data_IF_035606235009
#
_entry.id   IF_035606235009
#
_cell.length_a   1.000
_cell.length_b   1.000
_cell.length_c   1.000
_cell.angle_alpha   90.00
_cell.angle_beta   90.00
_cell.angle_gamma   90.00
#
_symmetry.space_group_name_H-M   'P 1'
#
loop_
_entity.id
_entity.type
_entity.pdbx_description
1 polymer ?
#
# COMPACT_ATOMS: atom_id res chain seq x y z
N UNK A 1 -16.33 -15.69 -9.22
CA UNK A 1 -15.30 -15.23 -9.86
C UNK A 1 -16.03 -14.30 -10.76
N UNK A 2 -15.50 -12.79 -10.72
CA UNK A 2 -15.71 -11.64 -11.59
C UNK A 2 -15.37 -11.88 -12.76
N UNK A 3 -15.90 -10.91 -13.86
CA UNK A 3 -15.37 -10.50 -15.04
C UNK A 3 -14.70 -9.20 -14.92
N UNK A 4 -13.41 -8.90 -14.56
CA UNK A 4 -12.68 -7.64 -14.64
C UNK A 4 -11.76 -7.83 -14.53
N UNK A 5 -11.28 -6.40 -14.78
CA UNK A 5 -9.27 -6.04 -15.21
C UNK A 5 -8.66 -5.57 -13.61
N UNK A 6 -7.69 -6.03 -13.59
CA UNK A 6 -6.86 -5.19 -13.02
C UNK A 6 -5.28 -4.94 -13.40
N UNK A 7 -5.72 -3.21 -13.48
CA UNK A 7 -4.27 -2.50 -14.18
C UNK A 7 -3.77 -1.73 -13.49
N UNK A 8 -2.18 -1.63 -13.12
CA UNK A 8 -1.44 -0.77 -12.25
C UNK A 8 -1.25 0.06 -12.82
N UNK A 9 -1.00 1.50 -12.03
CA UNK A 9 -0.69 2.55 -12.34
C UNK A 9 0.66 2.57 -11.50
N UNK A 10 1.51 2.76 -12.63
CA UNK A 10 2.98 3.14 -12.23
C UNK A 10 2.51 4.87 -11.76
N UNK A 11 3.29 4.81 -10.31
CA UNK A 11 3.41 6.40 -9.31
C UNK A 11 4.73 6.94 -9.11
N UNK A 12 5.91 6.19 -9.88
CA UNK A 12 7.35 6.61 -9.92
C UNK A 12 7.93 5.41 -8.64
N UNK A 13 9.00 5.98 -7.75
CA UNK A 13 10.25 5.12 -6.99
C UNK A 13 10.53 5.47 -6.14
N UNK A 14 10.26 4.82 -5.07
CA UNK A 14 10.57 5.19 -3.15
C UNK A 14 11.76 4.59 -3.03
N UNK A 15 13.46 5.34 -2.58
CA UNK A 15 14.03 4.81 -2.16
C UNK A 15 14.51 5.09 -1.29
N UNK A 16 15.09 3.91 0.22
CA UNK A 16 15.37 4.25 1.39
C UNK A 16 16.55 2.60 1.45
N UNK A 17 16.68 2.82 3.25
CA UNK A 17 17.63 1.86 3.30
C UNK A 17 17.19 0.76 3.39
N UNK A 18 17.59 -0.58 2.90
CA UNK A 18 17.23 -1.82 2.91
C UNK A 18 17.36 -2.61 4.20
N UNK A 19 17.75 -1.84 5.33
CA UNK A 19 16.95 -2.43 6.78
C UNK A 19 15.73 -1.88 6.81
N UNK A 20 15.45 -0.86 6.32
CA UNK A 20 13.81 -0.32 7.08
C UNK A 20 12.84 -1.51 5.77
N UNK A 21 13.24 -1.97 4.63
CA UNK A 21 12.77 -3.10 3.67
C UNK A 21 12.39 -4.56 4.33
N UNK A 22 14.13 -4.71 4.59
CA UNK A 22 13.99 -5.98 5.41
C UNK A 22 15.08 -6.14 6.77
N UNK A 23 14.48 -6.25 7.33
CA UNK A 23 15.06 -6.26 9.07
C UNK A 23 16.59 -7.12 8.83
N UNK A 24 17.28 -6.34 9.38
CA UNK A 24 18.81 -6.80 9.72
C UNK A 24 19.57 -7.17 8.03
N UNK A 25 19.24 -6.59 7.22
CA UNK A 25 19.56 -6.75 5.59
C UNK A 25 21.16 -6.49 5.94
N UNK A 26 21.75 -5.25 6.38
CA UNK A 26 23.09 -4.81 6.78
C UNK A 26 23.67 -4.69 8.01
N UNK A 27 24.13 -5.90 8.56
CA UNK A 27 24.54 -5.76 10.27
C UNK A 27 26.02 -5.41 10.20
N UNK A 28 26.62 -4.86 11.32
CA UNK A 28 27.61 -4.75 11.71
C UNK A 28 28.36 -6.45 12.78
N UNK A 29 29.41 -6.93 12.74
CA UNK A 29 29.65 -7.61 13.32
C UNK A 29 31.58 -7.31 14.22
N UNK A 30 31.77 -7.95 15.19
CA UNK A 30 33.25 -7.96 15.40
C UNK A 30 34.21 -7.54 14.60
N UNK A 31 34.18 -8.40 13.48
CA UNK A 31 35.10 -8.55 12.20
C UNK A 31 34.51 -6.95 11.63
N UNK A 32 33.89 -6.59 11.47
CA UNK A 32 33.57 -5.62 10.40
C UNK A 32 31.88 -4.42 11.29
N UNK A 33 32.75 -3.60 12.45
CA UNK A 33 31.50 -3.13 13.01
C UNK A 33 30.97 -1.66 12.59
N UNK A 34 31.40 -1.44 11.16
CA UNK A 34 30.57 -0.10 10.27
C UNK A 34 30.46 -0.25 9.08
N UNK A 35 30.03 -1.65 8.76
CA UNK A 35 29.35 -1.95 7.26
C UNK A 35 28.90 -0.62 6.88
N UNK A 36 29.24 -0.52 5.56
CA UNK A 36 28.13 0.54 4.60
C UNK A 36 26.98 -0.16 4.89
N UNK A 37 25.82 0.99 4.79
CA UNK A 37 24.45 0.59 4.63
C UNK A 37 24.00 0.54 3.03
N UNK A 38 22.63 0.13 2.60
CA UNK A 38 22.69 -0.10 1.15
C UNK A 38 21.16 0.42 0.87
N UNK A 39 21.13 1.51 -0.07
CA UNK A 39 19.90 2.33 -0.40
C UNK A 39 19.49 0.84 -1.41
N UNK A 40 18.27 0.55 -1.48
CA UNK A 40 17.39 0.00 -2.55
C UNK A 40 16.15 0.72 -2.52
N UNK A 41 15.48 0.52 -4.00
CA UNK A 41 14.82 1.08 -4.60
C UNK A 41 13.27 0.22 -4.54
N UNK A 42 11.95 0.64 -4.40
CA UNK A 42 10.92 -0.12 -4.61
C UNK A 42 9.98 0.74 -5.36
N UNK A 43 9.11 -0.11 -6.36
CA UNK A 43 8.01 0.59 -6.95
C UNK A 43 7.10 1.01 -6.47
N UNK A 44 6.63 2.76 -6.65
CA UNK A 44 5.35 3.26 -5.62
C UNK A 44 4.26 2.80 -6.88
N UNK A 45 2.61 1.72 -6.68
CA UNK A 45 2.20 1.91 -7.53
C UNK A 45 0.62 1.66 -7.23
N UNK A 46 -0.03 1.90 -7.52
CA UNK A 46 -1.77 1.98 -7.43
C UNK A 46 -2.40 0.62 -8.57
N UNK A 47 -3.49 0.46 -8.64
CA UNK A 47 -4.36 -0.72 -9.09
C UNK A 47 -5.77 0.23 -9.47
N UNK A 48 -6.30 0.19 -10.55
CA UNK A 48 -7.49 0.31 -11.23
C UNK A 48 -7.65 -1.23 -11.04
N UNK A 49 -8.76 -1.75 -10.63
CA UNK A 49 -9.93 -2.59 -10.82
C UNK A 49 -11.07 -2.69 -11.64
N UNK A 50 -11.04 -2.87 -12.68
CA UNK A 50 -12.29 -2.50 -13.27
C UNK A 50 -13.52 -3.50 -13.54
N UNK A 51 -14.02 -3.24 -12.46
CA UNK A 51 -15.37 -4.27 -11.67
C UNK A 51 -16.46 -3.68 -12.25
N UNK A 52 -17.57 -4.83 -12.58
CA UNK A 52 -18.81 -4.43 -13.04
C UNK A 52 -19.97 -3.76 -12.38
N UNK A 53 -19.52 -3.48 -10.84
CA UNK A 53 -20.26 -2.67 -10.18
C UNK A 53 -19.58 -1.48 -9.71
N UNK A 54 -18.55 -0.88 -10.17
CA UNK A 54 -17.66 -0.42 -10.03
C UNK A 54 -16.33 -0.10 -10.66
N UNK A 55 -15.64 1.22 -11.32
CA UNK A 55 -14.56 1.46 -11.09
C UNK A 55 -13.87 1.60 -9.81
N UNK A 56 -13.00 0.80 -9.68
CA UNK A 56 -11.91 1.09 -8.09
C UNK A 56 -10.80 1.46 -8.26
N UNK A 57 -10.04 2.40 -7.45
CA UNK A 57 -9.10 2.27 -7.11
C UNK A 57 -8.15 2.16 -5.85
N UNK A 58 -7.24 1.36 -5.97
CA UNK A 58 -6.83 0.57 -4.53
C UNK A 58 -5.68 1.73 -4.50
N UNK A 59 -5.31 1.93 -3.15
CA UNK A 59 -4.49 3.71 -3.18
C UNK A 59 -4.11 4.64 -3.98
N UNK A 60 -3.50 5.64 -3.81
CA UNK A 60 -3.45 6.66 -4.45
C UNK A 60 -2.45 7.47 -4.60
N UNK A 61 -1.07 6.65 -3.96
CA UNK A 61 0.66 7.02 -3.91
C UNK A 61 0.83 7.95 -3.37
N UNK A 62 2.13 8.66 -3.40
CA UNK A 62 2.36 10.02 -2.66
C UNK A 62 1.54 11.25 -3.37
N UNK A 63 2.00 12.40 -2.95
CA UNK A 63 1.43 13.51 -3.17
C UNK A 63 3.01 14.18 -4.18
N UNK A 64 1.91 14.80 -5.13
CA UNK A 64 3.32 15.50 -5.98
C UNK A 64 4.03 16.26 -5.94
N UNK A 65 3.49 17.35 -4.41
CA UNK A 65 4.38 18.22 -3.83
C UNK A 65 5.08 17.80 -3.24
N UNK A 66 5.50 16.18 -2.51
CA UNK A 66 6.06 15.26 -1.58
C UNK A 66 7.60 15.80 -1.52
N UNK A 67 8.85 16.76 -2.68
CA UNK A 67 9.87 16.89 -2.13
C UNK A 67 9.77 18.31 -2.26
N UNK A 68 8.85 18.94 -1.91
CA UNK A 68 8.60 20.45 -2.41
C UNK A 68 8.46 20.81 -1.03
N UNK A 69 8.47 20.02 -0.11
CA UNK A 69 8.00 20.19 0.99
C UNK A 69 6.88 20.34 1.94
N UNK A 70 5.87 19.02 1.25
CA UNK A 70 4.50 18.38 1.63
C UNK A 70 5.25 17.49 2.60
N UNK A 71 6.22 16.49 2.30
CA UNK A 71 7.19 15.55 3.18
C UNK A 71 7.76 16.84 4.17
N UNK A 72 7.92 16.00 5.10
CA UNK A 72 9.22 16.78 6.43
C UNK A 72 10.61 16.23 5.65
N UNK A 73 11.68 17.53 5.78
CA UNK A 73 12.89 17.02 4.88
C UNK A 73 13.52 16.00 5.56
N UNK A 74 13.54 15.15 6.89
CA UNK A 74 14.40 14.19 6.99
C UNK A 74 13.60 13.30 6.86
N UNK A 75 11.56 12.93 6.55
CA UNK A 75 11.34 12.06 6.44
C UNK A 75 11.08 11.59 4.81
N UNK A 76 11.10 12.85 3.53
CA UNK A 76 11.95 12.45 2.38
C UNK A 76 13.04 12.37 2.53
N UNK A 77 13.70 12.49 3.30
CA UNK A 77 15.37 12.31 2.93
C UNK A 77 15.51 10.70 3.56
N UNK A 78 14.69 9.68 4.32
CA UNK A 78 14.73 8.87 4.62
C UNK A 78 13.96 7.77 3.84
N UNK A 79 13.59 8.45 2.56
CA UNK A 79 12.38 7.82 1.65
C UNK A 79 12.01 8.56 0.59
N UNK A 80 12.78 8.49 -0.30
CA UNK A 80 13.34 9.82 -1.00
C UNK A 80 12.26 8.97 -2.43
N UNK A 81 11.69 9.93 -3.24
CA UNK A 81 10.48 9.76 -4.13
C UNK A 81 10.81 10.25 -5.38
N UNK A 82 11.08 9.60 -6.45
CA UNK A 82 11.84 10.05 -7.53
C UNK A 82 10.56 9.43 -8.71
N UNK A 83 9.99 10.84 -9.39
CA UNK A 83 8.96 10.10 -10.76
C UNK A 83 7.63 10.70 -10.26
N UNK A 84 7.39 11.76 -9.08
CA UNK A 84 6.67 12.47 -8.78
C UNK A 84 5.63 12.56 -9.65
N UNK A 85 4.49 12.58 -9.53
CA UNK A 85 3.41 13.35 -10.27
C UNK A 85 2.10 13.25 -10.14
N UNK A 86 0.93 14.56 -10.54
CA UNK A 86 -0.34 14.12 -9.95
C UNK A 86 -1.21 13.04 -10.76
N UNK A 87 -2.02 12.51 -9.40
CA UNK A 87 -2.50 11.70 -9.87
C UNK A 87 -3.18 11.08 -10.99
N UNK A 88 -3.84 12.31 -11.14
CA UNK A 88 -4.56 12.37 -12.66
C UNK A 88 -4.27 12.36 -14.00
N UNK A 89 -2.60 12.97 -13.66
CA UNK A 89 -2.17 12.77 -14.99
C UNK A 89 -1.58 10.72 -15.30
N UNK A 90 -1.20 10.41 -14.01
CA UNK A 90 -0.96 8.84 -14.52
C UNK A 90 -2.37 7.86 -14.79
N UNK A 91 -3.21 8.11 -14.02
CA UNK A 91 -4.76 7.81 -14.51
C UNK A 91 -4.79 8.29 -15.88
N UNK A 92 -4.80 9.17 -16.50
CA UNK A 92 -5.06 9.73 -17.59
C UNK A 92 -3.96 8.82 -18.78
N UNK A 93 -2.84 8.89 -18.11
CA UNK A 93 -1.73 7.76 -18.88
C UNK A 93 -2.27 6.18 -19.61
N UNK A 94 -2.44 6.00 -18.38
CA UNK A 94 -3.22 4.30 -18.27
C UNK A 94 -4.90 4.21 -18.73
N UNK A 95 -5.68 6.11 -18.96
CA UNK A 95 -6.87 5.96 -19.76
C UNK A 95 -8.18 6.22 -19.21
N UNK A 96 -7.79 6.38 -17.59
CA UNK A 96 -9.04 6.96 -17.06
C UNK A 96 -8.67 8.21 -16.68
N UNK A 97 -9.92 8.34 -16.60
CA UNK A 97 -10.26 10.31 -15.75
C UNK A 97 -10.40 10.06 -14.28
N UNK A 98 -10.16 10.90 -13.39
CA UNK A 98 -10.12 10.80 -11.85
C UNK A 98 -11.88 10.65 -11.76
N UNK A 99 -12.67 11.04 -12.36
CA UNK A 99 -14.01 11.34 -12.50
C UNK A 99 -14.28 10.05 -13.10
N UNK A 100 -14.11 8.89 -13.48
CA UNK A 100 -14.43 7.61 -13.66
C UNK A 100 -14.10 7.15 -12.67
N UNK A 101 -13.60 6.89 -11.37
CA UNK A 101 -13.02 6.44 -10.35
C UNK A 101 -14.57 6.62 -9.84
N UNK A 102 -15.42 5.10 -9.39
CA UNK A 102 -16.58 5.14 -8.46
C UNK A 102 -16.37 5.09 -6.88
N UNK A 103 -14.91 3.59 -7.02
CA UNK A 103 -14.68 3.75 -5.14
C UNK A 103 -12.91 4.30 -4.82
N UNK A 104 -12.46 4.21 -3.80
CA UNK A 104 -11.57 3.93 -3.59
C UNK A 104 -11.42 3.02 -2.31
N UNK A 105 -9.84 2.54 -2.50
CA UNK A 105 -9.76 1.06 -1.22
C UNK A 105 -8.43 2.18 -0.64
N UNK A 106 -7.91 2.59 0.37
CA UNK A 106 -7.10 2.77 1.20
C UNK A 106 -6.15 1.72 1.73
N UNK A 107 -5.59 1.29 1.45
CA UNK A 107 -4.46 -0.10 2.19
C UNK A 107 -4.37 0.29 3.39
N UNK A 108 -3.80 1.39 3.82
CA UNK A 108 -3.26 2.45 4.95
C UNK A 108 -3.11 3.33 4.32
N UNK A 109 -2.44 4.51 6.09
CA UNK A 109 -2.71 5.70 5.33
C UNK A 109 -1.17 6.59 5.51
N UNK A 110 -0.40 5.78 5.11
CA UNK A 110 1.26 6.10 5.35
C UNK A 110 1.19 7.63 3.76
N UNK A 111 2.35 7.62 3.72
CA UNK A 111 2.84 9.15 2.52
C UNK A 111 2.56 8.53 1.43
N UNK A 112 3.06 7.65 0.98
CA UNK A 112 3.14 6.34 -0.64
C UNK A 112 2.14 5.67 -0.47
N UNK A 113 0.93 6.15 0.00
CA UNK A 113 -0.32 5.43 -0.43
C UNK A 113 -1.49 6.03 -0.18
N UNK A 114 -1.30 7.05 0.66
CA UNK A 114 -2.50 8.14 0.90
C UNK A 114 -2.35 9.41 0.12
N UNK A 115 -0.92 9.75 -0.55
CA UNK A 115 -0.88 11.57 -0.90
C UNK A 115 -1.71 11.74 -1.96
N UNK A 116 -2.34 11.16 -2.85
CA UNK A 116 -3.24 11.39 -4.27
C UNK A 116 -4.60 11.37 -3.56
N UNK A 117 -4.82 11.57 -2.36
CA UNK A 117 -6.41 11.50 -1.77
C UNK A 117 -7.24 12.54 -1.70
N UNK A 118 -6.13 13.85 -2.30
CA UNK A 118 -6.51 15.46 -2.16
C UNK A 118 -7.24 15.20 -3.71
N UNK A 119 -7.09 14.63 -4.67
CA UNK A 119 -8.01 14.25 -6.18
C UNK A 119 -9.38 13.87 -5.68
N UNK A 120 -9.68 13.66 -4.41
CA UNK A 120 -11.28 12.91 -4.31
C UNK A 120 -11.90 14.02 -2.91
N UNK A 121 -10.90 15.25 -2.55
CA UNK A 121 -11.78 16.26 -1.63
C UNK A 121 -12.97 16.70 -2.34
N UNK A 122 -13.88 16.83 -1.50
CA UNK A 122 -14.85 17.35 -1.55
C UNK A 122 -16.43 16.65 -2.46
N UNK A 123 -15.76 15.27 -3.30
CA UNK A 123 -16.14 14.63 -4.14
C UNK A 123 -17.03 13.25 -3.17
N UNK A 124 -18.56 12.81 -3.98
CA UNK A 124 -19.07 11.80 -3.18
C UNK A 124 -18.90 10.42 -3.42
N UNK A 125 -17.27 10.19 -3.82
CA UNK A 125 -17.11 8.93 -3.75
C UNK A 125 -16.21 8.33 -2.82
N UNK A 126 -16.64 7.04 -2.34
CA UNK A 126 -16.73 6.65 -1.09
C UNK A 126 -15.47 6.04 -0.91
N UNK A 127 -14.86 6.35 0.04
CA UNK A 127 -13.19 6.37 0.39
C UNK A 127 -13.20 5.05 1.56
N UNK A 128 -12.98 3.80 1.26
CA UNK A 128 -13.12 2.37 2.11
C UNK A 128 -11.46 2.53 2.47
N UNK A 129 -11.58 2.83 4.19
CA UNK A 129 -10.41 3.10 5.26
C UNK A 129 -10.88 2.18 6.67
N UNK A 130 -9.80 1.02 7.02
CA UNK A 130 -10.17 0.24 8.08
C UNK A 130 -10.49 1.28 9.09
N UNK A 131 -11.43 0.59 10.28
CA UNK A 131 -11.11 1.74 11.51
C UNK A 131 -10.04 2.11 12.24
N UNK A 132 -9.03 0.76 12.32
CA UNK A 132 -7.88 1.06 13.32
C UNK A 132 -6.97 1.95 12.66
N UNK A 133 -7.19 2.00 11.08
CA UNK A 133 -5.88 2.65 10.32
C UNK A 133 -6.41 4.57 10.62
N UNK A 134 -7.53 4.75 10.25
CA UNK A 134 -8.01 6.33 10.54
C UNK A 134 -7.74 6.60 12.21
N UNK A 135 -8.26 5.86 12.90
CA UNK A 135 -8.04 5.99 14.18
C UNK A 135 -6.33 6.31 14.98
N UNK A 136 -5.33 5.20 13.90
CA UNK A 136 -3.79 5.64 14.44
C UNK A 136 -3.06 6.71 13.78
N UNK A 137 -3.79 6.70 12.00
CA UNK A 137 -3.45 7.79 11.17
C UNK A 137 -3.42 9.37 12.29
N UNK A 138 -4.64 9.80 12.10
CA UNK A 138 -5.02 11.12 13.33
C UNK A 138 -4.59 10.92 14.86
N UNK A 139 -3.58 9.65 15.23
CA UNK A 139 -2.83 9.69 16.67
C UNK A 139 -1.47 10.01 15.85
N UNK A 140 -1.18 9.66 15.31
CA UNK A 140 0.25 9.56 14.86
C UNK A 140 0.27 10.99 14.26
N UNK A 141 -0.33 11.75 12.93
CA UNK A 141 0.03 12.98 12.65
C UNK A 141 -0.59 13.98 13.34
N UNK A 142 -1.04 13.47 14.66
CA UNK A 142 -1.80 15.19 15.51
C UNK A 142 -1.30 15.39 16.84
N UNK A 143 -0.32 13.92 16.87
CA UNK A 143 0.62 14.07 18.68
C UNK A 143 1.80 13.78 18.13
N UNK A 144 3.13 14.18 19.31
CA UNK A 144 4.01 13.73 18.77
C UNK A 144 5.08 12.35 18.69
N UNK A 145 3.88 11.30 18.70
CA UNK A 145 3.52 9.67 19.78
C UNK A 145 2.48 8.85 18.57
N UNK A 146 3.60 8.16 18.19
CA UNK A 146 3.70 7.28 16.84
C UNK A 146 3.87 6.90 15.88
N UNK A 147 3.61 7.09 14.67
CA UNK A 147 4.49 6.80 13.47
C UNK A 147 4.58 7.99 12.58
N UNK A 148 5.89 8.32 12.15
CA UNK A 148 5.87 9.61 11.15
C UNK A 148 5.68 9.21 9.93
N UNK A 149 5.24 8.36 9.22
CA UNK A 149 4.85 8.35 7.60
C UNK A 149 3.67 8.27 7.52
N UNK A 150 2.58 8.94 8.65
CA UNK A 150 1.80 10.01 8.52
C UNK A 150 1.43 11.47 8.10
N UNK A 151 0.93 11.46 6.98
CA UNK A 151 1.39 12.85 6.47
C UNK A 151 0.00 13.49 6.79
N UNK A 152 -0.38 14.13 7.81
CA UNK A 152 -1.67 14.74 8.08
C UNK A 152 -2.59 15.44 6.83
N UNK A 153 -1.69 15.95 6.21
CA UNK A 153 -1.92 16.93 4.69
C UNK A 153 -2.24 15.33 3.80
N UNK A 154 -2.38 14.56 3.57
CA UNK A 154 -2.68 13.51 2.74
C UNK A 154 -4.53 12.95 2.98
N UNK A 155 -4.87 12.78 3.98
CA UNK A 155 -6.21 12.30 4.68
C UNK A 155 -6.81 13.43 5.96
N UNK A 156 -6.35 14.45 6.33
CA UNK A 156 -7.26 15.43 7.25
C UNK A 156 -7.86 16.52 6.10
N UNK A 157 -8.71 15.96 5.62
CA UNK A 157 -9.73 16.23 4.61
C UNK A 157 -10.72 16.14 4.20
N UNK A 158 -11.72 16.64 3.57
CA UNK A 158 -12.92 16.33 3.36
C UNK A 158 -13.36 15.19 2.64
N UNK A 159 -13.18 14.03 2.99
CA UNK A 159 -13.38 12.89 2.50
C UNK A 159 -14.53 12.11 2.83
N UNK A 160 -15.39 11.31 1.81
CA UNK A 160 -16.34 10.46 2.39
C UNK A 160 -15.98 8.65 2.62
N UNK A 161 -15.31 9.06 3.81
CA UNK A 161 -14.99 8.12 4.49
C UNK A 161 -15.85 6.86 4.56
N UNK A 162 -16.17 5.76 3.64
CA UNK A 162 -16.46 4.09 4.33
C UNK A 162 -15.44 3.22 5.04
N UNK A 163 -15.94 3.52 6.89
CA UNK A 163 -15.50 2.50 7.62
C UNK A 163 -15.31 0.80 7.83
N UNK A 164 -14.42 0.10 7.65
CA UNK A 164 -14.13 -1.14 7.33
C UNK A 164 -13.91 -1.18 8.91
N UNK A 165 -14.83 -2.63 9.59
CA UNK A 165 -14.35 -2.80 10.72
C UNK A 165 -14.52 -4.08 11.30
N UNK A 166 -14.81 -4.98 10.22
CA UNK A 166 -14.35 -6.39 10.30
C UNK A 166 -12.93 -6.97 9.60
N UNK A 167 -12.22 -8.03 10.41
CA UNK A 167 -11.41 -8.81 9.59
C UNK A 167 -11.10 -8.71 8.04
N UNK A 168 -12.53 -9.10 7.84
CA UNK A 168 -13.09 -9.69 6.53
C UNK A 168 -14.21 -8.84 5.97
N UNK A 169 -14.15 -8.47 5.04
CA UNK A 169 -15.70 -7.89 4.73
C UNK A 169 -15.55 -7.54 2.80
N UNK A 170 -16.65 -7.97 2.72
CA UNK A 170 -17.08 -8.20 0.79
C UNK A 170 -18.12 -6.37 1.27
N UNK A 171 -17.96 -5.34 0.29
CA UNK A 171 -18.68 -4.40 -0.38
C UNK A 171 -18.86 -4.38 -1.79
N UNK A 172 -18.19 -5.31 -2.70
CA UNK A 172 -18.22 -5.99 -3.98
C UNK A 172 -18.73 -7.30 -4.28
N UNK A 173 -19.28 -7.83 -5.31
CA UNK A 173 -18.76 -8.85 -5.78
C UNK A 173 -17.49 -9.70 -5.81
N UNK A 174 -17.17 -10.52 -5.49
CA UNK A 174 -15.89 -11.60 -5.73
C UNK A 174 -14.74 -10.67 -5.54
N UNK A 175 -14.62 -9.64 -4.56
CA UNK A 175 -13.91 -8.60 -3.90
C UNK A 175 -13.93 -8.56 -2.25
N UNK A 176 -12.76 -9.35 -1.41
CA UNK A 176 -12.94 -9.39 -0.19
C UNK A 176 -11.50 -8.75 0.60
N UNK A 177 -12.50 -7.90 1.46
CA UNK A 177 -11.43 -7.27 2.13
C UNK A 177 -10.46 -8.00 3.48
N UNK A 178 -9.54 -8.01 3.51
CA UNK A 178 -8.88 -8.75 4.25
C UNK A 178 -7.86 -7.53 5.43
N UNK A 179 -8.00 -7.82 6.35
CA UNK A 179 -7.46 -7.12 7.27
C UNK A 179 -6.15 -7.78 7.48
N UNK A 180 -4.78 -7.19 7.29
CA UNK A 180 -3.40 -7.71 7.74
C UNK A 180 -2.60 -6.68 8.61
N UNK A 181 -2.93 -6.58 9.95
CA UNK A 181 -2.02 -5.79 11.01
C UNK A 181 -0.77 -6.73 10.94
N UNK A 182 0.32 -5.35 10.79
CA UNK A 182 1.79 -5.69 11.35
C UNK A 182 2.89 -4.51 10.71
N UNK A 183 2.73 -4.04 9.43
CA UNK A 183 3.02 -2.95 9.21
C UNK A 183 2.34 -1.15 9.67
N UNK A 184 1.03 -1.61 9.59
CA UNK A 184 0.16 -0.75 10.45
C UNK A 184 -1.10 -1.73 11.30
N UNK A 185 -1.62 -0.63 12.16
CA UNK A 185 -2.45 -1.27 12.98
C UNK A 185 -3.76 -1.82 11.68
N UNK A 186 -4.02 -1.07 10.83
CA UNK A 186 -5.36 -1.25 10.14
C UNK A 186 -5.43 -1.73 8.63
N UNK A 187 -3.92 -2.12 8.31
CA UNK A 187 -3.82 -2.57 6.63
C UNK A 187 -5.09 -3.40 6.35
N UNK A 188 -5.49 -2.68 4.90
CA UNK A 188 -5.92 -3.67 4.67
C UNK A 188 -5.49 -4.25 3.33
N UNK A 189 -5.19 -5.44 3.11
CA UNK A 189 -4.79 -6.19 1.54
C UNK A 189 -6.45 -6.75 1.20
N UNK A 190 -6.53 -7.14 -0.45
CA UNK A 190 -7.57 -7.50 -1.23
C UNK A 190 -8.09 -8.87 -1.38
N UNK A 191 -8.81 -10.13 -1.94
CA UNK A 191 -8.49 -10.83 -2.50
C UNK A 191 -9.98 -11.14 -3.44
N UNK A 192 -9.13 -10.70 -4.81
CA UNK A 192 -9.76 -10.59 -5.80
C UNK A 192 -9.81 -12.19 -6.58
N UNK A 193 -11.48 -12.38 -6.81
CA UNK A 193 -11.55 -13.94 -7.90
C UNK A 193 -12.25 -13.62 -9.16
N UNK A 194 -11.05 -13.70 -9.82
CA UNK A 194 -11.07 -13.19 -11.65
C UNK A 194 -11.56 -14.23 -12.14
N UNK A 195 -12.35 -13.88 -13.40
CA UNK A 195 -12.94 -15.31 -14.30
C UNK A 195 -11.64 -16.03 -14.85
N UNK A 196 -10.91 -15.11 -15.62
CA UNK A 196 -9.68 -15.74 -16.75
C UNK A 196 -8.46 -16.54 -15.80
N UNK A 197 -8.44 -15.35 -14.64
CA UNK A 197 -6.73 -15.37 -13.94
C UNK A 197 -7.17 -16.04 -12.66
N UNK A 198 -7.87 -16.28 -12.06
CA UNK A 198 -8.17 -16.86 -10.85
C UNK A 198 -8.24 -16.00 -9.72
N UNK A 199 -7.49 -16.49 -8.35
CA UNK A 199 -7.64 -15.66 -7.16
C UNK A 199 -6.38 -14.75 -6.97
N UNK A 200 -6.43 -13.53 -6.84
CA UNK A 200 -5.63 -12.68 -6.81
C UNK A 200 -5.30 -11.68 -5.75
N UNK A 201 -4.45 -11.88 -5.01
CA UNK A 201 -4.33 -11.51 -3.40
C UNK A 201 -3.29 -10.08 -3.46
N UNK A 202 -3.81 -8.85 -3.12
CA UNK A 202 -3.62 -7.55 -3.09
C UNK A 202 -2.82 -7.45 -1.95
N UNK A 203 -1.70 -7.54 -1.10
CA UNK A 203 -1.25 -7.77 -0.04
C UNK A 203 -1.15 -6.22 0.64
N UNK A 204 -0.43 -5.50 -0.24
CA UNK A 204 0.15 -4.46 0.10
C UNK A 204 1.37 -4.18 0.91
N UNK A 205 1.00 -3.60 2.15
CA UNK A 205 2.37 -3.55 2.98
C UNK A 205 2.72 -4.94 3.94
N UNK A 206 1.84 -5.68 4.01
CA UNK A 206 1.73 -6.93 4.18
C UNK A 206 3.40 -7.45 3.88
N UNK A 207 4.02 -7.13 2.92
CA UNK A 207 5.32 -7.42 2.56
C UNK A 207 5.56 -6.47 1.21
N UNK A 208 6.65 -5.71 1.57
CA UNK A 208 7.02 -4.74 0.47
C UNK A 208 7.72 -5.64 -0.48
N UNK A 209 8.39 -6.71 -0.44
CA UNK A 209 9.02 -7.46 -1.25
C UNK A 209 8.99 -8.79 -1.38
N UNK A 210 9.43 -9.44 -2.18
CA UNK A 210 9.30 -11.35 -2.42
C UNK A 210 10.33 -11.63 -1.38
N UNK A 211 11.43 -10.70 -0.73
CA UNK A 211 11.75 -11.13 0.80
C UNK A 211 11.39 -11.28 2.03
N UNK A 212 10.21 -10.60 1.90
CA UNK A 212 9.12 -10.59 3.21
C UNK A 212 8.32 -11.56 3.04
N UNK A 213 7.71 -11.51 1.94
CA UNK A 213 6.67 -12.77 1.45
C UNK A 213 7.31 -14.13 1.52
N UNK A 214 8.20 -14.42 0.74
CA UNK A 214 8.46 -15.94 0.44
C UNK A 214 9.51 -16.39 1.71
N UNK A 215 10.70 -15.51 1.53
CA UNK A 215 11.78 -15.75 2.81
C UNK A 215 11.65 -15.50 4.00
N UNK A 216 10.00 -14.95 4.30
CA UNK A 216 9.64 -14.65 5.68
C UNK A 216 10.17 -13.42 6.57
N UNK A 217 10.85 -12.63 5.96
CA UNK A 217 12.15 -11.88 6.54
C UNK A 217 11.21 -10.35 6.59
N UNK A 218 10.72 -9.74 8.01
CA UNK A 218 10.12 -8.47 8.67
C UNK A 218 10.29 -7.62 7.90
N UNK A 219 9.97 -6.68 7.64
CA UNK A 219 10.43 -5.46 7.47
C UNK A 219 11.37 -5.02 8.68
N UNK A 220 11.94 -3.79 8.52
CA UNK A 220 12.49 -2.76 9.63
C UNK A 220 11.81 -2.31 11.21
N UNK A 221 12.17 -1.91 12.13
CA UNK A 221 11.56 -1.29 12.85
C UNK A 221 10.63 -0.35 12.52
N UNK A 222 11.28 1.00 12.05
CA UNK A 222 10.66 1.75 11.57
C UNK A 222 9.53 1.47 10.66
N UNK A 223 8.98 0.73 9.91
CA UNK A 223 7.98 -0.01 9.35
C UNK A 223 6.74 -0.78 9.63
N UNK A 224 7.07 -1.32 11.26
CA UNK A 224 6.49 -2.39 11.34
C UNK A 224 6.25 -1.95 13.15
N UNK A 225 4.60 -1.47 12.86
CA UNK A 225 3.59 -1.36 14.12
C UNK A 225 4.22 -2.65 15.26
N UNK A 226 3.74 -3.66 14.27
CA UNK A 226 4.05 -4.99 15.43
C UNK A 226 4.51 -6.42 14.20
N UNK A 227 5.31 -6.83 14.93
CA UNK A 227 6.07 -8.31 14.29
C UNK A 227 5.26 -9.34 14.68
N UNK A 228 4.81 -9.44 15.80
CA UNK A 228 3.94 -10.63 15.97
C UNK A 228 2.28 -10.76 15.35
N UNK A 229 1.98 -9.41 14.98
CA UNK A 229 0.64 -9.23 14.13
C UNK A 229 1.27 -9.79 12.86
N UNK A 230 2.33 -9.29 11.90
CA UNK A 230 2.96 -9.31 10.90
C UNK A 230 2.62 -10.46 10.26
N UNK A 231 3.46 -11.43 11.35
CA UNK A 231 3.33 -13.04 11.01
C UNK A 231 2.36 -13.60 10.93
N UNK A 232 1.55 -13.17 11.69
CA UNK A 232 -0.04 -13.73 11.64
C UNK A 232 -0.59 -13.57 10.91
N UNK A 233 -0.56 -12.12 9.95
CA UNK A 233 -0.98 -11.56 8.60
C UNK A 233 -0.37 -12.44 7.30
N UNK A 234 0.94 -12.67 7.94
CA UNK A 234 1.73 -13.43 6.53
C UNK A 234 1.38 -14.92 6.63
N UNK A 235 0.74 -15.68 7.57
CA UNK A 235 0.30 -17.05 7.52
C UNK A 235 -1.27 -16.68 6.63
N UNK A 236 -1.65 -15.74 7.43
CA UNK A 236 -3.06 -15.97 6.47
C UNK A 236 -3.44 -15.41 4.84
N UNK A 237 -2.29 -15.01 4.64
CA UNK A 237 -2.38 -14.63 3.17
C UNK A 237 -1.53 -15.63 2.66
N UNK A 238 -0.45 -16.51 3.30
CA UNK A 238 -0.22 -18.12 2.93
C UNK A 238 -1.05 -19.19 2.92
N UNK A 239 -2.04 -18.95 3.73
CA UNK A 239 -2.63 -20.08 3.69
C UNK A 239 -4.28 -19.40 2.22
N UNK A 240 -4.52 -18.18 2.36
CA UNK A 240 -5.19 -18.03 0.72
C UNK A 240 -4.35 -18.89 -0.42
N UNK A 241 -3.24 -18.14 -0.45
CA UNK A 241 -2.31 -18.95 -1.70
C UNK A 241 -2.66 -19.88 -1.66
N UNK A 242 -2.13 -21.22 -0.61
CA UNK A 242 -1.89 -22.21 -0.70
C UNK A 242 -3.77 -22.94 -0.81
N UNK A 243 -4.85 -22.44 -0.34
CA UNK A 243 -6.29 -22.73 -0.76
C UNK A 243 -6.43 -22.29 -1.81
N UNK A 244 -6.39 -21.41 -2.73
CA UNK A 244 -7.26 -20.63 -3.63
C UNK A 244 -6.20 -20.71 -4.81
N UNK A 245 -5.02 -21.32 -5.22
CA UNK A 245 -4.21 -21.44 -5.40
C UNK A 245 -3.65 -19.74 -6.30
N UNK A 246 -3.63 -18.74 -4.88
CA UNK A 246 -3.85 -17.26 -5.46
C UNK A 246 -2.40 -16.99 -5.84
N UNK A 247 -2.15 -15.76 -6.94
CA UNK A 247 -1.10 -15.38 -7.29
C UNK A 247 -1.47 -14.43 -6.14
N UNK A 248 -0.21 -14.01 -5.56
CA UNK A 248 -0.26 -13.30 -4.47
C UNK A 248 0.88 -11.58 -4.79
N UNK A 249 0.69 -10.69 -4.77
CA UNK A 249 1.21 -9.26 -5.19
C UNK A 249 1.81 -8.47 -4.02
N UNK A 250 2.91 -8.23 -3.87
CA UNK A 250 3.86 -7.88 -2.24
C UNK A 250 3.80 -6.16 -2.86
N UNK A 251 3.76 -5.32 -2.08
CA UNK A 251 3.27 -4.03 -2.73
C UNK A 251 4.62 -3.25 -2.75
N UNK A 252 5.37 -3.35 -3.14
CA UNK A 252 7.04 -2.87 -3.91
C UNK A 252 7.88 -3.25 -4.47
N UNK A 253 7.45 -4.77 -5.04
CA UNK A 253 8.19 -6.01 -5.60
C UNK A 253 8.30 -5.46 -6.57
N UNK A 254 9.49 -5.56 -7.86
CA UNK A 254 9.45 -4.96 -9.05
C UNK A 254 8.62 -5.80 -10.26
N UNK A 255 9.23 -7.42 -9.58
CA UNK A 255 8.65 -8.15 -10.27
C UNK A 255 7.06 -8.83 -10.37
N UNK A 256 6.33 -8.10 -8.71
CA UNK A 256 5.26 -8.52 -8.78
C UNK A 256 4.44 -7.21 -9.56
N UNK A 257 5.17 -6.24 -9.92
CA UNK A 257 4.32 -5.00 -10.29
C UNK A 257 4.57 -5.65 -12.46
N UNK A 258 5.51 -6.23 -12.50
CA UNK A 258 5.71 -6.83 -13.88
C UNK A 258 4.07 -7.82 -14.04
N UNK A 259 4.27 -8.64 -13.06
CA UNK A 259 2.70 -10.02 -13.06
C UNK A 259 1.66 -9.07 -13.18
N UNK A 260 1.57 -8.14 -12.25
CA UNK A 260 0.29 -7.43 -12.57
C UNK A 260 0.12 -6.79 -13.72
N UNK A 261 0.66 -6.53 -14.79
CA UNK A 261 0.67 -6.14 -16.16
C UNK A 261 0.42 -7.20 -17.01
N UNK A 262 0.73 -8.70 -16.38
CA UNK A 262 0.40 -9.93 -17.11
C UNK A 262 -0.66 -10.29 -16.64
N UNK A 263 -1.56 -9.70 -15.95
CA UNK A 263 -2.78 -10.48 -15.49
C UNK A 263 -3.73 -10.08 -16.24
#
# INVERSE_FOLDING_TARGET
MVDASVTPIDRGTITADANNIVEGFTLGSAADPNPETVMADGPVYNVVIDHPEATILWDTGSHPDAADGHWPEELYAAFEHSGLRPLEDDLADAGYDVDDIDAVIQTHLHLDHAGGLYAFEGTDVPIYVHERELKYAYYSAKTDAGDEAYVAGDFDRDLNWKIVHGDRERHFADLEFVRLPGHTPGLLGLVLELEDVGTVVLAGDQAYTRSNYHDERPMGGQLLWSKRHWLESLRTVQEIERRRDATVICGHDGDDLETLREL
#
